data_IF_662401777554
#
_entry.id   IF_662401777554
#
_cell.length_a   1.000
_cell.length_b   1.000
_cell.length_c   1.000
_cell.angle_alpha   90.00
_cell.angle_beta   90.00
_cell.angle_gamma   90.00
#
_symmetry.space_group_name_H-M   'P 1'
#
loop_
_entity.id
_entity.type
_entity.pdbx_description
1 polymer ?
#
# COMPACT_ATOMS: atom_id res chain seq x y z
N UNK A 1 -15.16 6.61 -15.58
CA UNK A 1 -14.47 5.63 -14.61
C UNK A 1 -12.98 4.98 -15.07
N UNK A 2 -11.59 4.39 -14.35
CA UNK A 2 -11.22 3.87 -15.48
C UNK A 2 -11.52 2.47 -15.07
N UNK A 3 -11.44 1.26 -16.25
CA UNK A 3 -11.68 0.52 -16.46
C UNK A 3 -11.14 -0.45 -15.46
N UNK A 4 -10.21 -0.27 -14.43
CA UNK A 4 -9.63 -1.52 -13.32
C UNK A 4 -10.85 -1.45 -12.24
N UNK A 5 -11.50 -0.08 -12.22
CA UNK A 5 -12.71 -0.31 -11.46
C UNK A 5 -14.08 -0.69 -11.32
N UNK A 6 -13.98 -1.99 -11.90
CA UNK A 6 -14.93 -2.79 -12.73
C UNK A 6 -14.71 -4.12 -12.19
N UNK A 7 -13.22 -4.51 -11.92
CA UNK A 7 -12.84 -5.60 -10.85
C UNK A 7 -12.81 -5.17 -9.63
N UNK A 8 -13.30 -4.53 -8.54
CA UNK A 8 -13.71 -4.15 -7.57
C UNK A 8 -14.93 -4.80 -7.13
N UNK A 9 -14.57 -5.85 -6.39
CA UNK A 9 -16.12 -6.92 -5.74
C UNK A 9 -16.46 -6.45 -4.24
N UNK A 10 -17.43 -5.76 -3.82
CA UNK A 10 -17.71 -5.71 -2.19
C UNK A 10 -17.39 -6.92 -1.42
N UNK A 11 -16.45 -6.73 -0.30
CA UNK A 11 -16.32 -7.74 0.54
C UNK A 11 -15.65 -6.99 1.79
N UNK A 12 -16.18 -7.75 3.00
CA UNK A 12 -15.39 -7.12 4.23
C UNK A 12 -14.17 -7.69 4.20
N UNK A 13 -13.09 -7.47 4.06
CA UNK A 13 -11.35 -7.35 4.44
C UNK A 13 -10.98 -7.13 5.76
N UNK A 14 -11.92 -6.59 6.40
CA UNK A 14 -11.35 -6.06 7.48
C UNK A 14 -12.10 -6.56 9.13
N UNK A 15 -11.56 -6.20 10.07
CA UNK A 15 -12.11 -6.42 11.27
C UNK A 15 -13.25 -5.33 11.11
N UNK A 16 -14.15 -5.59 12.07
CA UNK A 16 -15.40 -4.60 12.11
C UNK A 16 -14.94 -3.87 13.07
N UNK A 17 -15.27 -2.39 13.43
CA UNK A 17 -14.71 -1.51 14.13
C UNK A 17 -16.14 -0.93 14.80
N UNK A 18 -16.35 -0.60 16.17
CA UNK A 18 -16.86 -0.57 17.09
C UNK A 18 -16.74 1.17 16.96
N UNK A 19 -17.83 1.97 16.91
CA UNK A 19 -17.77 3.58 17.08
C UNK A 19 -18.25 3.66 18.93
N UNK A 20 -17.26 4.97 19.40
CA UNK A 20 -16.67 5.72 18.50
C UNK A 20 -15.33 4.94 18.48
N UNK A 21 -14.65 5.69 17.37
CA UNK A 21 -12.64 4.76 17.12
C UNK A 21 -12.33 6.25 16.69
N UNK A 22 -10.83 5.97 16.83
CA UNK A 22 -9.51 6.80 15.98
C UNK A 22 -9.09 6.38 15.33
N UNK A 23 -8.08 6.75 14.96
CA UNK A 23 -6.71 5.82 13.68
C UNK A 23 -5.45 6.14 15.33
N UNK A 24 -4.77 4.81 15.20
CA UNK A 24 -3.26 4.88 15.99
C UNK A 24 -2.67 4.02 14.72
N UNK A 25 -1.56 4.13 15.08
CA UNK A 25 -0.14 3.65 14.52
C UNK A 25 0.12 2.37 15.15
N UNK A 26 0.78 1.04 14.64
CA UNK A 26 1.87 0.55 15.42
C UNK A 26 2.96 0.25 14.20
N UNK A 27 4.14 0.76 14.64
CA UNK A 27 5.81 0.43 14.38
C UNK A 27 6.39 -0.75 14.67
N UNK A 28 6.87 -1.01 13.38
CA UNK A 28 7.92 -2.21 13.59
C UNK A 28 9.21 -1.46 13.14
N UNK A 29 10.36 -2.27 13.52
CA UNK A 29 11.80 -1.62 13.09
C UNK A 29 12.37 -2.93 13.12
N UNK A 30 13.29 -2.92 11.60
CA UNK A 30 14.28 -4.00 11.32
C UNK A 30 14.94 -3.80 10.69
N UNK A 31 16.64 -3.97 10.71
CA UNK A 31 17.51 -3.33 10.11
C UNK A 31 17.75 -3.14 8.63
N UNK A 32 17.96 -2.08 8.64
CA UNK A 32 17.77 -1.48 6.89
C UNK A 32 18.57 -2.17 5.58
N UNK A 33 20.17 -2.17 6.35
CA UNK A 33 20.96 -2.87 5.49
C UNK A 33 20.98 -4.41 4.66
N UNK A 34 20.94 -5.14 6.05
CA UNK A 34 20.06 -6.15 5.01
C UNK A 34 19.21 -6.87 4.37
N UNK A 35 18.24 -6.23 4.90
CA UNK A 35 17.31 -6.03 4.10
C UNK A 35 17.13 -5.37 2.37
N UNK A 36 17.95 -4.27 2.86
CA UNK A 36 18.33 -3.47 1.20
C UNK A 36 19.22 -4.27 0.51
N UNK A 37 20.04 -4.88 0.85
CA UNK A 37 20.83 -5.82 -0.17
C UNK A 37 19.72 -7.47 -0.22
N UNK A 38 19.04 -8.10 0.33
CA UNK A 38 18.63 -8.81 0.12
C UNK A 38 17.42 -8.60 -1.34
N UNK A 39 16.97 -7.21 -0.96
CA UNK A 39 15.85 -6.99 -2.01
C UNK A 39 16.75 -6.86 -3.19
N UNK A 40 17.58 -6.63 -3.29
CA UNK A 40 18.29 -5.98 -4.42
C UNK A 40 18.83 -7.20 -5.14
N UNK A 41 19.27 -8.03 -3.98
CA UNK A 41 19.50 -10.03 -4.71
C UNK A 41 18.39 -9.85 -5.46
N UNK A 42 17.31 -10.43 -5.00
CA UNK A 42 16.06 -11.12 -5.52
C UNK A 42 15.31 -10.18 -6.79
N UNK A 43 16.07 -8.81 -7.15
CA UNK A 43 15.37 -7.85 -7.92
C UNK A 43 14.15 -7.08 -7.36
N UNK A 44 14.03 -7.16 -6.00
CA UNK A 44 12.57 -6.82 -5.35
C UNK A 44 12.47 -5.56 -4.84
N UNK A 45 11.87 -4.49 -5.01
CA UNK A 45 11.24 -3.78 -4.52
C UNK A 45 10.82 -3.39 -2.85
N UNK A 46 11.01 -2.65 -1.84
CA UNK A 46 10.19 -2.29 -0.87
C UNK A 46 8.80 -2.00 -0.97
N UNK A 47 8.10 -1.49 -2.27
CA UNK A 47 7.07 -1.27 -2.58
C UNK A 47 6.18 -2.89 -2.69
N UNK A 48 6.99 -3.72 -3.37
CA UNK A 48 6.30 -4.91 -3.97
C UNK A 48 6.32 -6.12 -2.50
N UNK A 49 7.67 -5.89 -1.34
CA UNK A 49 7.92 -6.13 -0.42
C UNK A 49 6.55 -6.32 0.18
N UNK A 50 6.36 -4.75 0.16
CA UNK A 50 4.92 -4.38 1.38
C UNK A 50 3.06 -4.85 0.15
N UNK A 51 3.37 -5.09 -0.71
CA UNK A 51 2.13 -6.01 -1.43
C UNK A 51 1.97 -6.68 -0.78
N UNK A 52 3.11 -7.72 -0.76
CA UNK A 52 3.35 -9.36 -0.59
C UNK A 52 3.13 -9.13 1.28
N UNK A 53 3.83 -8.88 1.79
CA UNK A 53 3.71 -8.43 3.51
C UNK A 53 2.01 -8.72 3.38
N UNK A 54 0.89 -7.66 2.82
CA UNK A 54 -0.45 -6.93 3.16
C UNK A 54 -1.26 -8.62 2.84
N UNK A 55 -0.80 -8.78 0.97
CA UNK A 55 -1.55 -9.68 1.08
C UNK A 55 -1.75 -10.72 1.93
N UNK A 56 -0.68 -11.44 2.03
CA UNK A 56 -0.50 -13.02 2.26
C UNK A 56 -1.15 -11.98 4.47
N UNK A 57 -0.83 -11.61 5.03
CA UNK A 57 -1.15 -11.32 6.42
C UNK A 57 -3.30 -11.45 5.88
N UNK A 58 -3.34 -10.91 4.57
CA UNK A 58 -4.92 -11.27 5.40
C UNK A 58 -5.61 -11.90 4.86
N UNK A 59 -4.90 -12.88 3.94
CA UNK A 59 -5.73 -14.04 3.49
C UNK A 59 -4.93 -15.05 4.64
N UNK A 60 -3.93 -14.97 5.17
CA UNK A 60 -3.95 -15.68 7.01
C UNK A 60 -4.93 -15.25 7.66
N UNK A 61 -5.19 -14.20 8.13
CA UNK A 61 -6.28 -13.80 8.95
C UNK A 61 -7.86 -13.91 8.37
N UNK A 62 -7.84 -13.97 7.49
CA UNK A 62 -9.29 -15.17 7.16
C UNK A 62 -9.08 -16.30 6.26
N UNK A 63 -7.84 -17.40 7.14
CA UNK A 63 -8.11 -18.66 7.38
C UNK A 63 -7.80 -19.23 5.85
N UNK A 64 -7.34 -18.49 4.73
CA UNK A 64 -7.52 -18.88 3.47
C UNK A 64 -8.95 -18.75 2.52
N UNK A 65 -10.30 -18.15 3.35
CA UNK A 65 -11.33 -18.06 2.68
C UNK A 65 -11.22 -17.68 1.22
N UNK A 66 -10.18 -16.44 1.46
CA UNK A 66 -10.15 -15.38 0.18
C UNK A 66 -9.18 -15.79 -0.73
N UNK A 67 -8.63 -16.85 -0.81
CA UNK A 67 -7.19 -17.17 -1.55
C UNK A 67 -7.22 -17.17 -2.43
N UNK A 68 -8.00 -17.02 -3.45
CA UNK A 68 -8.79 -17.24 -4.75
C UNK A 68 -9.11 -16.02 -5.02
N UNK A 69 -9.49 -14.91 -4.47
CA UNK A 69 -9.63 -13.44 -4.61
C UNK A 69 -8.80 -12.47 -4.81
N UNK A 70 -8.93 -11.90 -5.77
CA UNK A 70 -8.03 -10.93 -6.44
C UNK A 70 -7.98 -9.61 -5.69
N UNK A 71 -7.07 -9.34 -5.21
CA UNK A 71 -6.95 -7.87 -4.34
C UNK A 71 -6.60 -6.80 -5.20
N UNK A 72 -7.03 -5.62 -5.46
CA UNK A 72 -6.56 -4.13 -5.96
C UNK A 72 -6.00 -3.80 -4.74
N UNK A 73 -4.73 -3.45 -4.87
CA UNK A 73 -3.55 -2.50 -4.07
C UNK A 73 -4.08 -1.14 -4.41
N UNK A 74 -4.31 -0.45 -3.71
CA UNK A 74 -4.39 1.30 -4.08
C UNK A 74 -2.89 1.43 -3.56
N UNK A 75 -2.32 2.21 -4.18
CA UNK A 75 -0.21 2.41 -3.90
C UNK A 75 -0.58 3.93 -4.79
N UNK A 76 0.59 4.90 -4.31
CA UNK A 76 0.52 6.10 -4.99
C UNK A 76 1.89 5.59 -5.74
N UNK A 77 1.68 5.87 -7.13
CA UNK A 77 3.16 5.98 -8.04
C UNK A 77 3.35 7.28 -8.25
N UNK A 78 4.62 7.22 -8.09
CA UNK A 78 5.65 8.90 -8.67
C UNK A 78 5.41 8.71 -10.49
N UNK A 79 4.29 9.68 -10.64
CA UNK A 79 4.40 10.13 -12.04
C UNK A 79 5.30 10.45 -12.81
N UNK A 80 6.15 11.45 -12.53
CA UNK A 80 7.23 11.94 -13.30
C UNK A 80 7.94 11.30 -13.43
N UNK A 81 8.40 9.70 -12.80
CA UNK A 81 9.34 8.22 -13.25
C UNK A 81 8.20 7.69 -15.01
N UNK A 82 6.93 8.12 -14.65
CA UNK A 82 6.06 7.18 -16.21
C UNK A 82 6.45 7.95 -17.44
N UNK A 83 6.61 7.00 -18.63
CA UNK A 83 6.45 7.61 -20.00
C UNK A 83 5.65 8.44 -20.35
N UNK A 84 4.51 8.70 -19.63
CA UNK A 84 3.21 10.06 -19.93
C UNK A 84 3.96 10.59 -19.10
N UNK A 85 4.78 11.20 -18.63
CA UNK A 85 5.06 12.36 -18.04
C UNK A 85 5.98 12.96 -19.00
N UNK A 86 5.30 14.20 -19.17
CA UNK A 86 5.80 15.51 -20.11
C UNK A 86 7.16 16.14 -19.62
N UNK A 87 7.92 16.75 -20.29
CA UNK A 87 9.28 17.38 -20.00
C UNK A 87 9.20 18.56 -18.85
N UNK A 88 7.95 19.26 -18.91
CA UNK A 88 7.62 20.00 -17.99
C UNK A 88 7.65 19.44 -16.83
N UNK A 89 7.21 18.40 -16.28
CA UNK A 89 6.50 17.66 -15.24
C UNK A 89 8.22 17.23 -14.35
N UNK A 90 8.60 17.01 -15.36
CA UNK A 90 10.43 16.27 -14.83
C UNK A 90 11.09 16.88 -14.47
N UNK A 91 10.71 18.97 -15.00
CA UNK A 91 11.94 19.40 -14.70
C UNK A 91 11.36 20.50 -13.35
N UNK A 92 10.40 20.28 -12.96
CA UNK A 92 9.59 20.76 -11.74
C UNK A 92 10.26 20.27 -10.63
N UNK A 93 10.59 20.15 -9.84
CA UNK A 93 11.70 19.67 -8.28
C UNK A 93 10.39 19.29 -7.32
N UNK A 94 9.12 20.15 -7.43
CA UNK A 94 8.48 20.86 -6.55
C UNK A 94 6.68 19.78 -6.31
N UNK A 95 6.51 19.29 -7.83
CA UNK A 95 5.32 18.44 -8.32
C UNK A 95 5.96 17.52 -8.14
N UNK A 96 6.53 16.65 -6.90
CA UNK A 96 5.93 15.10 -7.12
C UNK A 96 4.59 14.90 -6.51
N UNK A 97 4.13 14.62 -8.40
CA UNK A 97 2.85 14.38 -8.57
C UNK A 97 3.09 12.53 -8.36
N UNK A 98 2.42 11.87 -7.30
CA UNK A 98 1.84 11.19 -6.92
C UNK A 98 0.98 10.53 -7.66
N UNK A 99 0.75 9.41 -8.56
CA UNK A 99 -0.97 9.08 -9.15
C UNK A 99 -1.26 8.22 -8.44
N UNK A 100 -2.56 7.81 -8.31
CA UNK A 100 -2.50 6.77 -7.27
C UNK A 100 -2.98 5.90 -8.49
N UNK A 101 -2.46 4.29 -8.12
CA UNK A 101 -2.71 3.24 -8.81
C UNK A 101 -3.53 2.49 -8.27
N UNK A 102 -4.76 1.65 -8.72
CA UNK A 102 -5.23 0.08 -8.24
C UNK A 102 -4.15 -0.79 -8.86
N UNK A 103 -3.77 -1.54 -8.34
CA UNK A 103 -2.87 -2.56 -8.96
C UNK A 103 -3.41 -4.08 -8.30
N UNK A 104 -3.96 -4.57 -9.47
CA UNK A 104 -4.34 -6.07 -9.26
C UNK A 104 -3.48 -7.20 -8.89
N UNK A 105 -3.76 -7.64 -7.77
CA UNK A 105 -2.57 -9.19 -7.34
C UNK A 105 -3.65 -10.40 -6.87
N UNK A 106 -2.99 -11.11 -7.54
CA UNK A 106 -3.23 -12.62 -6.84
C UNK A 106 -2.29 -13.33 -6.26
N UNK A 107 -2.77 -14.42 -5.53
CA UNK A 107 -1.95 -15.35 -4.64
C UNK A 107 -1.07 -16.10 -5.35
N UNK A 108 0.19 -16.00 -4.99
CA UNK A 108 1.29 -17.40 -5.97
C UNK A 108 1.05 -18.41 -4.53
N UNK A 109 1.92 -19.01 -5.28
CA UNK A 109 2.50 -20.53 -4.51
C UNK A 109 3.29 -20.05 -3.09
N UNK A 110 4.33 -19.80 -3.50
CA UNK A 110 5.41 -19.55 -2.45
C UNK A 110 5.49 -17.89 -2.54
N UNK A 111 6.59 -17.54 -1.11
CA UNK A 111 6.44 -16.16 -1.30
C UNK A 111 7.39 -15.18 -1.99
N UNK A 112 8.28 -15.84 -2.57
CA UNK A 112 9.05 -15.59 -3.77
C UNK A 112 8.75 -15.47 -5.46
N UNK A 113 7.54 -16.15 -5.37
CA UNK A 113 6.45 -15.84 -6.90
C UNK A 113 5.60 -14.62 -6.25
N UNK A 114 5.19 -14.84 -5.00
CA UNK A 114 4.78 -13.47 -4.78
C UNK A 114 5.08 -11.98 -4.78
N UNK A 115 6.66 -12.15 -4.46
CA UNK A 115 6.98 -11.02 -4.32
C UNK A 115 7.55 -10.77 -5.53
N UNK A 116 8.03 -11.24 -6.75
CA UNK A 116 8.18 -11.47 -8.44
C UNK A 116 6.83 -10.84 -8.77
N UNK A 117 5.70 -11.67 -8.85
CA UNK A 117 4.50 -10.76 -9.09
C UNK A 117 4.12 -9.65 -8.69
N UNK A 118 4.39 -9.35 -7.40
CA UNK A 118 3.98 -7.85 -7.21
C UNK A 118 4.66 -7.12 -7.79
N UNK A 119 6.04 -7.10 -7.85
CA UNK A 119 7.46 -6.45 -8.55
C UNK A 119 6.45 -6.44 -10.28
N UNK A 120 6.47 -7.34 -10.72
CA UNK A 120 6.05 -7.10 -12.34
C UNK A 120 4.77 -6.21 -12.61
N UNK A 121 3.69 -6.63 -11.67
CA UNK A 121 2.42 -5.68 -11.89
C UNK A 121 3.02 -4.29 -11.39
N UNK A 122 4.10 -3.92 -10.54
CA UNK A 122 4.24 -2.59 -10.06
C UNK A 122 4.68 -2.08 -11.53
N UNK A 123 5.53 -3.29 -12.49
CA UNK A 123 6.40 -2.43 -13.46
C UNK A 123 5.61 -2.19 -14.69
N UNK A 124 4.28 -2.99 -14.76
CA UNK A 124 3.11 -2.97 -15.38
C UNK A 124 2.62 -1.55 -15.36
N UNK A 125 2.56 -1.74 -14.15
CA UNK A 125 1.46 -0.05 -13.90
C UNK A 125 2.77 1.15 -14.34
N UNK A 126 3.80 1.19 -13.97
CA UNK A 126 4.71 2.31 -14.40
C UNK A 126 4.48 2.86 -15.50
N UNK A 127 4.21 1.87 -16.36
CA UNK A 127 4.24 2.00 -18.13
C UNK A 127 2.92 2.10 -18.54
N UNK A 128 1.88 2.09 -17.80
CA UNK A 128 0.62 2.31 -17.95
C UNK A 128 -0.10 3.68 -18.13
N UNK A 129 -0.87 3.99 -18.91
CA UNK A 129 -1.90 5.01 -18.41
C UNK A 129 -2.33 5.41 -17.05
N UNK A 130 -2.96 4.11 -16.86
CA UNK A 130 -3.81 4.58 -15.44
C UNK A 130 -3.82 5.17 -14.38
N UNK A 131 -2.43 4.53 -13.54
CA UNK A 131 -1.84 6.30 -12.62
C UNK A 131 -2.16 7.23 -13.13
N UNK A 132 -1.58 8.20 -14.04
CA UNK A 132 -1.74 9.35 -14.24
C UNK A 132 -3.40 9.86 -14.69
N UNK A 133 -4.00 8.69 -15.06
CA UNK A 133 -5.38 8.78 -15.10
C UNK A 133 -6.21 8.98 -14.16
N UNK A 134 -6.03 8.50 -13.11
CA UNK A 134 -6.66 8.29 -11.75
C UNK A 134 -6.49 9.43 -10.96
N UNK A 135 -5.24 10.19 -10.99
CA UNK A 135 -4.78 11.68 -10.23
C UNK A 135 -5.45 12.62 -11.17
N UNK A 136 -6.51 12.20 -12.07
CA UNK A 136 -6.50 13.33 -13.28
C UNK A 136 -8.43 13.63 -12.70
N UNK A 137 -8.66 12.16 -12.53
CA UNK A 137 -9.90 11.83 -12.18
C UNK A 137 -10.31 12.21 -10.63
N UNK A 138 -9.22 12.81 -9.32
CA UNK A 138 -9.42 12.72 -8.29
C UNK A 138 -9.52 14.34 -8.26
N UNK A 139 -8.98 15.08 -9.40
CA UNK A 139 -8.73 16.40 -9.22
C UNK A 139 -10.11 17.12 -10.03
N UNK A 140 -11.08 16.21 -10.81
CA UNK A 140 -12.05 16.38 -11.33
C UNK A 140 -13.09 16.45 -10.33
N UNK A 141 -13.26 15.72 -9.37
CA UNK A 141 -13.95 15.60 -7.97
C UNK A 141 -14.35 17.04 -7.51
N UNK A 142 -13.20 17.69 -7.74
CA UNK A 142 -12.78 18.85 -6.75
C UNK A 142 -13.45 20.41 -7.83
N UNK A 143 -14.47 21.10 -6.86
CA UNK A 143 -15.16 22.18 -7.51
C UNK A 143 -14.01 23.45 -6.91
N UNK A 144 -13.27 23.30 -8.48
CA UNK A 144 -11.85 24.70 -7.99
C UNK A 144 -12.85 26.09 -7.26
N UNK A 145 -14.25 26.39 -7.66
CA UNK A 145 -14.70 27.32 -6.76
C UNK A 145 -15.18 27.19 -5.62
N UNK A 146 -16.00 26.17 -5.46
CA UNK A 146 -16.54 26.27 -4.32
C UNK A 146 -15.49 25.69 -3.55
N UNK A 147 -14.36 24.94 -3.57
CA UNK A 147 -14.06 23.64 -2.82
C UNK A 147 -14.53 22.22 -2.78
N UNK A 148 -15.79 22.15 -2.69
CA UNK A 148 -16.74 21.02 -2.83
C UNK A 148 -16.25 19.97 -3.54
N UNK A 149 -16.46 18.48 -2.73
CA UNK A 149 -15.94 17.60 -3.59
C UNK A 149 -16.71 17.02 -4.06
N UNK A 150 -17.16 17.07 -5.51
CA UNK A 150 -18.76 16.15 -5.84
C UNK A 150 -18.20 14.95 -6.05
N UNK A 151 -18.24 13.98 -5.10
CA UNK A 151 -18.69 12.72 -5.18
C UNK A 151 -20.11 11.71 -6.21
N UNK A 152 -19.08 11.52 -7.41
CA UNK A 152 -20.45 10.65 -8.24
C UNK A 152 -21.09 9.52 -7.51
N UNK A 153 -22.59 9.98 -7.59
CA UNK A 153 -23.52 8.95 -6.69
C UNK A 153 -23.06 7.71 -7.59
N UNK A 154 -22.53 7.24 -8.01
CA UNK A 154 -22.07 5.49 -8.33
C UNK A 154 -19.95 5.46 -7.89
N UNK A 155 -20.12 6.30 -6.96
CA UNK A 155 -18.66 5.69 -6.73
C UNK A 155 -18.59 4.81 -5.53
N UNK A 156 -17.84 3.43 -5.72
CA UNK A 156 -18.25 2.48 -5.10
C UNK A 156 -17.38 2.92 -3.82
N UNK A 157 -18.29 2.34 -3.08
CA UNK A 157 -17.44 2.63 -0.82
C UNK A 157 -16.25 1.81 -0.89
N UNK A 158 -15.10 2.31 -1.38
CA UNK A 158 -14.26 1.72 -1.50
C UNK A 158 -13.62 0.89 -0.25
N UNK A 159 -13.90 1.75 1.10
CA UNK A 159 -13.62 0.68 2.00
C UNK A 159 -14.61 -0.70 2.57
N UNK A 160 -15.39 -1.23 0.91
CA UNK A 160 -15.77 -2.44 1.54
C UNK A 160 -15.59 -3.31 0.24
N UNK A 161 -14.42 -2.74 -0.42
CA UNK A 161 -13.99 -3.69 -1.74
C UNK A 161 -12.58 -4.44 -1.48
N UNK A 162 -12.54 -5.54 -2.31
CA UNK A 162 -11.29 -5.99 -1.92
C UNK A 162 -10.16 -5.57 -2.25
N UNK A 163 -9.64 -3.62 -1.83
CA UNK A 163 -9.04 -3.14 -1.58
C UNK A 163 -7.88 -3.25 -0.44
N UNK A 164 -6.91 -3.13 -0.58
CA UNK A 164 -6.32 -2.81 0.11
C UNK A 164 -4.96 -1.52 -0.28
N UNK A 165 -4.15 -1.17 1.23
CA UNK A 165 -3.48 0.31 0.69
C UNK A 165 -2.23 0.13 1.38
N UNK A 166 -1.28 0.26 0.70
CA UNK A 166 0.08 0.48 1.05
C UNK A 166 0.99 1.52 0.19
N UNK A 167 2.01 2.01 1.28
CA UNK A 167 2.69 2.86 0.60
C UNK A 167 4.31 3.00 1.17
N UNK A 168 5.26 2.84 0.43
CA UNK A 168 6.13 3.13 0.80
C UNK A 168 6.91 4.28 0.64
N UNK A 169 7.11 5.48 1.64
CA UNK A 169 7.57 6.62 1.39
C UNK A 169 8.78 6.90 1.22
N UNK A 170 9.72 5.74 1.12
CA UNK A 170 10.86 5.62 0.92
C UNK A 170 12.08 6.43 2.32
N UNK A 171 12.94 7.04 1.33
CA UNK A 171 13.85 7.35 2.60
C UNK A 171 13.68 8.75 3.11
N UNK A 172 13.67 8.86 4.86
CA UNK A 172 13.03 9.71 5.24
C UNK A 172 14.74 10.23 6.23
N UNK A 173 15.48 11.36 5.84
CA UNK A 173 16.16 11.83 6.56
C UNK A 173 15.46 13.20 7.51
N UNK A 174 15.16 12.84 8.24
CA UNK A 174 15.62 13.14 10.06
C UNK A 174 16.57 13.00 10.74
N UNK A 175 17.41 13.80 10.98
CA UNK A 175 18.47 13.66 11.67
C UNK A 175 19.13 11.89 12.13
N UNK A 176 20.10 11.54 13.24
CA UNK A 176 20.36 10.30 13.46
C UNK A 176 19.47 9.88 14.58
N UNK A 177 17.86 10.05 14.53
CA UNK A 177 17.07 9.61 15.61
C UNK A 177 16.34 8.55 14.96
N UNK A 178 15.64 7.48 15.93
CA UNK A 178 14.51 7.07 15.75
C UNK A 178 13.39 7.88 15.30
N UNK A 179 12.72 8.03 13.69
CA UNK A 179 11.33 8.22 13.54
C UNK A 179 10.41 7.46 14.04
N UNK A 180 9.44 8.24 14.81
CA UNK A 180 8.23 7.70 14.91
C UNK A 180 6.95 8.47 13.88
N UNK A 181 6.55 7.60 13.03
CA UNK A 181 5.30 8.19 12.54
C UNK A 181 3.99 8.30 13.40
N UNK A 182 3.44 9.00 13.27
CA UNK A 182 2.25 9.60 13.91
C UNK A 182 0.80 10.29 13.32
N UNK A 183 -0.10 9.57 13.04
CA UNK A 183 -1.38 9.92 12.50
C UNK A 183 -2.29 10.11 13.96
N UNK A 184 -3.30 10.69 14.23
CA UNK A 184 -4.74 11.02 14.86
C UNK A 184 -5.78 11.52 14.38
N UNK A 185 -6.32 10.35 13.68
CA UNK A 185 -8.16 11.39 13.16
C UNK A 185 -8.68 10.56 13.93
N UNK A 186 -10.13 11.23 13.83
CA UNK A 186 -11.63 10.65 14.19
C UNK A 186 -12.05 9.97 13.05
N UNK A 187 -12.92 8.28 13.06
CA UNK A 187 -13.20 7.72 11.86
C UNK A 187 -14.45 8.01 12.37
N UNK A 188 -15.06 8.18 10.68
CA UNK A 188 -16.46 8.57 10.65
C UNK A 188 -17.20 7.33 10.35
N UNK A 189 -18.65 6.98 9.92
CA UNK A 189 -19.30 6.19 10.04
C UNK A 189 -19.09 5.28 8.64
N UNK A 190 -18.89 6.24 7.27
CA UNK A 190 -18.19 5.68 6.28
C UNK A 190 -17.23 4.56 6.03
N UNK A 191 -16.10 4.11 7.36
CA UNK A 191 -15.46 3.25 7.86
C UNK A 191 -13.78 3.69 7.30
N UNK A 192 -12.90 3.08 7.62
CA UNK A 192 -11.83 3.44 7.42
C UNK A 192 -11.04 1.82 7.52
N UNK A 193 -10.07 1.99 6.19
CA UNK A 193 -9.56 1.17 5.86
C UNK A 193 -7.74 0.44 6.81
N UNK A 194 -6.94 -0.15 7.14
CA UNK A 194 -6.13 -0.29 8.17
C UNK A 194 -5.05 -0.13 6.65
N UNK A 195 -4.29 0.88 6.81
CA UNK A 195 -3.42 0.86 6.11
C UNK A 195 -1.77 0.55 6.27
N UNK A 196 -0.75 -0.21 5.26
CA UNK A 196 0.16 -0.52 5.86
C UNK A 196 1.79 0.52 4.90
N UNK A 197 2.32 0.80 5.53
CA UNK A 197 3.23 2.46 5.35
C UNK A 197 4.21 1.35 5.27
N UNK A 198 5.84 2.06 4.84
CA UNK A 198 7.18 1.76 5.09
C UNK A 198 7.98 2.86 4.70
N UNK A 199 9.03 3.16 5.82
CA UNK A 199 10.19 3.95 5.18
C UNK A 199 11.50 3.54 5.97
N UNK A 200 12.43 4.18 5.42
CA UNK A 200 13.76 3.27 5.70
C UNK A 200 14.73 5.11 6.01
N UNK A 201 15.78 5.20 7.03
CA UNK A 201 16.54 6.31 7.69
C UNK A 201 17.88 5.50 7.23
N UNK A 202 18.56 4.92 6.42
CA UNK A 202 20.08 4.37 6.83
C UNK A 202 20.32 3.15 8.02
N UNK A 203 19.40 3.32 9.07
CA UNK A 203 20.05 2.38 9.93
C UNK A 203 18.65 1.53 9.88
N UNK A 204 17.00 1.83 9.55
CA UNK A 204 16.26 1.32 10.04
C UNK A 204 15.04 0.85 8.51
N UNK A 205 14.44 -0.04 8.90
CA UNK A 205 13.27 -0.45 7.91
C UNK A 205 11.92 -0.14 8.62
N UNK A 206 11.55 0.86 7.99
CA UNK A 206 9.87 0.83 9.70
C UNK A 206 8.97 0.30 9.04
N UNK A 207 7.98 -0.48 9.41
CA UNK A 207 6.98 -0.82 8.83
C UNK A 207 5.92 -0.18 9.40
N UNK A 208 5.04 0.67 9.16
CA UNK A 208 3.80 1.00 9.83
C UNK A 208 2.33 1.23 9.54
N UNK A 209 1.47 0.43 10.55
CA UNK A 209 0.22 0.47 10.60
C UNK A 209 -0.61 1.02 10.92
N UNK A 210 -1.41 2.03 10.35
CA UNK A 210 -2.08 2.73 10.50
C UNK A 210 -3.68 1.68 10.52
N UNK A 211 -4.16 1.86 12.13
CA UNK A 211 -5.55 1.10 11.79
C UNK A 211 -6.63 2.07 13.22
N UNK A 212 -7.53 1.62 13.30
CA UNK A 212 -8.35 1.78 14.58
C UNK A 212 -7.87 1.61 15.41
N UNK A 213 -8.35 2.84 16.74
CA UNK A 213 -7.23 1.99 18.22
C UNK A 213 -8.09 0.62 18.74
N UNK A 214 -9.24 0.54 18.68
CA UNK A 214 -10.31 -1.18 18.80
C UNK A 214 -10.34 -1.63 17.52
N UNK A 215 -9.14 -1.81 16.83
CA UNK A 215 -9.20 -3.14 15.75
C UNK A 215 -8.93 -4.26 16.43
N UNK A 216 -9.08 -5.75 15.85
CA UNK A 216 -8.71 -6.76 16.20
C UNK A 216 -7.24 -7.05 16.71
N UNK A 217 -6.65 -7.20 17.95
CA UNK A 217 -5.59 -7.62 17.91
C UNK A 217 -4.76 -8.60 17.38
N UNK A 218 -5.12 -10.10 16.72
CA UNK A 218 -5.23 -10.85 15.92
C UNK A 218 -4.71 -10.37 14.87
N UNK A 219 -5.96 -9.05 14.24
CA UNK A 219 -5.07 -8.89 12.84
C UNK A 219 -3.75 -7.68 12.76
N UNK A 220 -3.52 -7.38 14.12
CA UNK A 220 -2.57 -7.00 13.81
C UNK A 220 -0.93 -7.96 14.06
N UNK A 221 -1.53 -8.45 15.11
CA UNK A 221 -0.69 -10.25 14.95
C UNK A 221 0.30 -10.50 13.76
N UNK A 222 -0.93 -10.66 12.75
CA UNK A 222 -1.23 -11.41 12.25
C UNK A 222 0.08 -10.98 10.86
N UNK A 223 -0.32 -9.33 10.92
CA UNK A 223 0.74 -8.77 10.08
C UNK A 223 2.33 -8.45 10.48
N UNK A 224 2.33 -8.49 11.33
CA UNK A 224 3.30 -8.50 12.15
C UNK A 224 4.21 -9.65 11.95
N UNK A 225 3.90 -10.93 12.14
CA UNK A 225 4.34 -11.96 11.79
C UNK A 225 4.26 -12.49 10.40
N UNK A 226 3.37 -11.96 9.73
CA UNK A 226 4.23 -12.26 7.99
C UNK A 226 5.22 -10.92 7.94
N UNK A 227 5.06 -10.33 8.37
CA UNK A 227 6.34 -9.23 8.01
C UNK A 227 7.85 -9.84 8.39
N UNK A 228 8.04 -10.61 9.51
CA UNK A 228 9.03 -11.42 10.02
C UNK A 228 9.29 -12.99 9.05
N UNK A 229 7.73 -13.29 9.08
CA UNK A 229 8.25 -14.07 8.16
C UNK A 229 8.72 -14.25 6.98
N UNK A 230 8.67 -13.27 6.42
CA UNK A 230 8.66 -12.78 4.66
C UNK A 230 10.10 -12.15 4.85
N UNK A 231 10.65 -11.28 5.94
CA UNK A 231 11.88 -10.75 5.43
C UNK A 231 12.87 -11.38 6.04
N UNK A 232 12.50 -12.31 7.44
CA UNK A 232 13.76 -13.48 7.16
C UNK A 232 13.37 -14.36 6.24
N UNK A 233 12.68 -14.80 5.27
CA UNK A 233 12.56 -15.85 3.94
C UNK A 233 13.69 -14.82 2.88
N UNK A 234 13.59 -13.51 3.09
CA UNK A 234 14.35 -12.97 1.93
C UNK A 234 16.06 -12.81 2.40
N UNK A 235 15.95 -12.62 3.73
CA UNK A 235 17.47 -12.17 4.19
C UNK A 235 18.77 -13.97 4.17
N UNK A 236 16.93 -14.96 4.58
CA UNK A 236 18.31 -16.03 4.06
C UNK A 236 18.00 -16.87 2.53
N UNK A 237 17.39 -16.14 1.90
CA UNK A 237 17.04 -16.80 0.50
C UNK A 237 18.39 -17.05 -0.50
N UNK A 238 18.76 -17.93 -0.60
CA UNK A 238 20.08 -18.43 -1.17
C UNK A 238 19.53 -18.97 -3.10
N UNK A 239 20.03 -18.15 -3.93
CA UNK A 239 20.18 -18.45 -5.05
C UNK A 239 20.51 -20.11 -5.24
N UNK A 240 19.62 -20.92 -6.35
CA UNK A 240 19.96 -22.10 -6.23
C UNK A 240 20.94 -22.44 -7.47
#
# INVERSE_FOLDING_TARGET
>A
MPETWNKLIEINLYPKVALPSYIVNTQWDFDYAPISKALRKINVTPQALLMTIYQRALRKYHEGKIDNLILGVHTHINCQSTKYSNDIFKKLPFFQTAGVAIIFIEKQENILDDLIHCRNKLKEEKNGKEACMCYCYESYLVNEKTMEINIPEKMPNIYKHNLIFVSNLGKVLVGKKNIKFGLKFDITEDGYWPNLYAFNNNETFSLVLLHPNNIDKKFIEVIHDMSVEIINFILNYKEK
#
